data_IF_934794687945
#
_entry.id   IF_934794687945
#
_cell.length_a   1.000
_cell.length_b   1.000
_cell.length_c   1.000
_cell.angle_alpha   90.00
_cell.angle_beta   90.00
_cell.angle_gamma   90.00
#
_symmetry.space_group_name_H-M   'P 1'
#
loop_
_entity.id
_entity.type
_entity.pdbx_description
1 polymer ?
#
# COMPACT_ATOMS: atom_id res chain seq x y z
N UNK A 1 17.42 1.47 -11.86
CA UNK A 1 16.34 1.39 -11.30
C UNK A 1 15.14 2.49 -12.34
N UNK A 2 15.29 2.35 -13.42
CA UNK A 2 14.48 2.63 -14.35
C UNK A 2 12.46 1.89 -14.80
N UNK A 3 12.90 0.39 -14.40
CA UNK A 3 12.07 -0.71 -15.09
C UNK A 3 10.62 -0.51 -13.80
N UNK A 4 10.60 0.06 -13.61
CA UNK A 4 9.01 0.21 -12.67
C UNK A 4 8.10 1.04 -13.84
N UNK A 5 8.68 2.46 -14.18
CA UNK A 5 8.53 3.30 -14.68
C UNK A 5 8.16 2.97 -16.43
N UNK A 6 9.05 1.81 -16.75
CA UNK A 6 8.74 1.66 -18.27
C UNK A 6 7.32 0.24 -18.43
N UNK A 7 7.23 -0.37 -17.21
CA UNK A 7 6.32 -1.55 -17.13
C UNK A 7 5.14 -0.36 -17.20
N UNK A 8 4.89 0.48 -16.12
CA UNK A 8 3.64 1.27 -15.85
C UNK A 8 3.29 2.06 -17.29
N UNK A 9 4.71 2.51 -18.14
CA UNK A 9 4.46 2.82 -19.75
C UNK A 9 3.68 1.58 -20.35
N UNK A 10 4.10 0.78 -20.39
CA UNK A 10 3.79 -0.05 -21.25
C UNK A 10 2.23 -0.85 -20.75
N UNK A 11 1.94 -0.99 -19.76
CA UNK A 11 0.11 -0.99 -19.15
C UNK A 11 -0.59 -0.20 -19.79
N UNK A 12 -0.42 1.37 -19.51
CA UNK A 12 -0.72 2.76 -19.76
C UNK A 12 -0.82 2.37 -21.52
N UNK A 13 -0.01 2.04 -22.10
CA UNK A 13 -0.28 2.04 -23.94
C UNK A 13 -1.24 0.86 -24.25
N UNK A 14 -0.92 -0.14 -23.34
CA UNK A 14 -1.73 -1.69 -23.73
C UNK A 14 -3.46 -1.56 -23.43
N UNK A 15 -3.46 -0.60 -22.36
CA UNK A 15 -5.24 -0.94 -22.58
C UNK A 15 -5.45 1.08 -22.57
N UNK A 16 -4.61 2.02 -23.32
CA UNK A 16 -5.07 3.07 -24.11
C UNK A 16 -5.70 4.26 -22.89
N UNK A 17 -4.40 4.03 -21.64
CA UNK A 17 -5.56 5.11 -20.88
C UNK A 17 -4.57 6.07 -20.60
N UNK A 18 -5.10 7.22 -20.79
CA UNK A 18 -4.04 8.93 -20.41
C UNK A 18 -3.64 9.14 -18.62
N UNK A 19 -2.54 9.37 -18.52
CA UNK A 19 -1.86 8.84 -17.24
C UNK A 19 -1.13 9.74 -17.17
N UNK A 20 -0.99 11.00 -16.18
CA UNK A 20 0.23 11.93 -15.84
C UNK A 20 0.53 11.23 -15.29
N UNK A 21 2.40 10.88 -15.49
CA UNK A 21 3.31 10.07 -15.13
C UNK A 21 4.55 11.26 -14.30
N UNK A 22 4.58 11.04 -12.75
CA UNK A 22 5.94 11.73 -12.74
C UNK A 22 6.74 11.44 -11.19
N UNK A 23 7.81 11.30 -12.22
CA UNK A 23 8.89 10.90 -11.24
C UNK A 23 9.68 11.49 -10.37
N UNK A 24 8.70 11.15 -8.92
CA UNK A 24 9.52 12.48 -7.89
C UNK A 24 9.41 11.58 -6.84
N UNK A 25 10.78 11.94 -6.13
CA UNK A 25 10.47 11.38 -4.32
C UNK A 25 9.22 12.07 -3.24
N UNK A 26 8.47 11.07 -3.07
CA UNK A 26 6.67 11.41 -2.78
C UNK A 26 7.28 12.18 -1.73
N UNK A 27 8.42 11.59 -0.79
CA UNK A 27 8.46 12.43 0.34
C UNK A 27 9.17 14.07 0.62
N UNK A 28 9.45 14.52 -0.45
CA UNK A 28 9.84 15.21 -0.53
C UNK A 28 9.36 16.42 -1.53
N UNK A 29 8.54 15.69 -2.57
CA UNK A 29 7.34 16.03 -3.37
C UNK A 29 6.76 17.43 -2.68
N UNK A 30 6.51 18.33 -3.25
CA UNK A 30 5.22 19.52 -2.64
C UNK A 30 4.17 19.16 -3.88
N UNK A 31 2.75 19.49 -2.89
CA UNK A 31 1.67 18.85 -3.90
C UNK A 31 0.66 20.37 -3.14
N UNK A 32 0.27 20.99 -4.44
CA UNK A 32 -0.24 22.28 -4.34
C UNK A 32 -1.98 21.85 -4.08
N UNK A 33 -2.48 20.89 -5.12
CA UNK A 33 -3.62 20.51 -4.44
C UNK A 33 -3.78 19.37 -3.94
N UNK A 34 -4.81 19.04 -3.41
CA UNK A 34 -5.81 18.03 -2.28
C UNK A 34 -6.64 16.91 -3.05
N UNK A 35 -6.74 15.69 -2.82
CA UNK A 35 -7.26 14.87 -3.76
C UNK A 35 -8.12 13.86 -2.79
N UNK A 36 -9.08 13.69 -3.79
CA UNK A 36 -10.55 12.67 -2.94
C UNK A 36 -9.87 10.82 -2.54
N UNK A 37 -9.40 11.04 -3.62
CA UNK A 37 -9.09 9.57 -3.24
C UNK A 37 -7.25 8.98 -3.82
N UNK A 38 -6.92 8.49 -2.68
CA UNK A 38 -4.92 7.78 -2.73
C UNK A 38 -4.56 6.65 -2.88
N UNK A 39 -3.94 6.19 -3.55
CA UNK A 39 -3.66 5.31 -3.79
C UNK A 39 -2.25 4.66 -3.38
N UNK A 40 -2.01 4.26 -2.07
CA UNK A 40 -0.73 4.33 -1.42
C UNK A 40 0.29 2.79 -1.90
N UNK A 41 0.91 2.37 -3.11
CA UNK A 41 1.67 1.44 -2.96
C UNK A 41 2.98 1.85 -2.31
N UNK A 42 3.12 1.32 -0.94
CA UNK A 42 4.58 1.28 -0.02
C UNK A 42 5.16 0.70 -0.41
N UNK A 43 6.66 1.42 -0.30
CA UNK A 43 7.73 0.01 -0.12
C UNK A 43 7.79 -0.69 0.85
N UNK A 44 8.02 -2.06 0.77
CA UNK A 44 7.97 -3.03 1.60
C UNK A 44 8.65 -4.00 1.23
N UNK A 45 9.08 -4.85 2.60
CA UNK A 45 10.18 -6.29 2.11
C UNK A 45 9.42 -7.11 1.08
N UNK A 46 8.48 -7.08 0.23
CA UNK A 46 7.76 -7.55 -0.41
C UNK A 46 7.96 -9.50 -0.04
N UNK A 47 8.19 -10.00 1.27
CA UNK A 47 7.68 -11.07 1.64
C UNK A 47 6.29 -11.94 1.54
N UNK A 48 5.09 -10.89 0.68
CA UNK A 48 3.78 -11.06 0.23
C UNK A 48 4.24 -12.12 -1.38
N UNK A 49 5.27 -12.04 -1.77
CA UNK A 49 5.79 -12.70 -2.95
C UNK A 49 6.17 -13.79 -3.44
N UNK A 50 6.65 -14.38 -1.45
CA UNK A 50 7.34 -15.50 -2.02
C UNK A 50 7.36 -17.04 -2.91
N UNK A 51 6.06 -16.75 -2.87
CA UNK A 51 5.41 -17.76 -3.94
C UNK A 51 6.25 -17.73 -5.22
N UNK A 52 6.18 -16.55 -5.93
CA UNK A 52 7.21 -16.39 -6.93
C UNK A 52 8.41 -15.89 -6.87
N UNK A 53 8.72 -15.52 -5.79
CA UNK A 53 9.98 -15.02 -5.67
C UNK A 53 10.75 -15.19 -4.17
N UNK A 54 11.15 -16.85 -3.82
CA UNK A 54 11.62 -17.36 -2.82
C UNK A 54 12.76 -16.56 -2.45
N UNK A 55 13.46 -16.28 -2.92
CA UNK A 55 14.74 -15.67 -2.43
C UNK A 55 14.84 -14.49 -1.64
N UNK A 56 12.96 -14.26 -1.76
CA UNK A 56 13.23 -12.79 -0.40
C UNK A 56 12.76 -12.96 0.91
N UNK A 57 12.62 -14.62 1.32
CA UNK A 57 12.96 -15.06 2.82
C UNK A 57 14.32 -15.55 2.99
N UNK A 58 15.35 -15.29 2.10
CA UNK A 58 16.19 -15.23 2.85
C UNK A 58 16.98 -13.99 2.81
N UNK A 59 16.61 -13.06 2.44
CA UNK A 59 16.62 -11.94 2.58
C UNK A 59 16.08 -10.65 3.49
N UNK A 60 15.64 -11.41 4.77
CA UNK A 60 15.04 -11.01 5.84
C UNK A 60 15.74 -10.34 6.93
N UNK A 61 15.79 -8.77 6.85
CA UNK A 61 16.14 -8.30 7.74
C UNK A 61 15.67 -7.51 8.42
N UNK A 62 15.48 -7.47 9.56
CA UNK A 62 14.43 -6.89 10.91
C UNK A 62 15.10 -5.72 10.92
N UNK A 63 16.24 -4.82 10.71
CA UNK A 63 16.52 -3.47 10.37
C UNK A 63 15.83 -2.91 9.21
N UNK A 64 16.20 -3.56 8.15
CA UNK A 64 15.49 -3.09 6.63
C UNK A 64 13.79 -3.22 6.92
N UNK A 65 12.99 -4.12 7.39
CA UNK A 65 11.73 -4.39 8.12
C UNK A 65 11.65 -2.89 8.78
N UNK A 66 11.79 -2.36 10.13
CA UNK A 66 11.73 -1.25 10.32
C UNK A 66 11.54 -0.23 9.98
N UNK A 67 13.40 0.11 8.91
CA UNK A 67 13.05 1.17 7.74
C UNK A 67 12.04 1.66 7.42
N UNK A 68 11.36 0.56 6.12
CA UNK A 68 10.09 0.26 5.62
C UNK A 68 8.93 1.20 6.61
N UNK A 69 8.81 0.07 8.16
CA UNK A 69 7.42 1.01 8.83
C UNK A 69 7.51 2.44 9.33
N UNK A 70 8.88 2.89 8.78
CA UNK A 70 9.19 4.45 9.32
C UNK A 70 8.70 5.10 8.19
N UNK A 71 9.12 4.66 6.85
CA UNK A 71 9.16 5.17 5.77
C UNK A 71 7.22 4.96 5.26
N UNK A 72 7.22 3.89 5.57
CA UNK A 72 5.39 4.04 5.53
C UNK A 72 4.31 4.52 5.90
N UNK A 73 4.95 4.86 7.69
CA UNK A 73 4.24 5.69 8.58
C UNK A 73 4.21 7.23 7.72
N UNK A 74 5.78 7.55 7.39
CA UNK A 74 5.67 8.78 6.69
C UNK A 74 4.98 9.30 5.40
N UNK A 75 4.98 8.26 4.68
CA UNK A 75 3.84 8.22 3.99
C UNK A 75 2.78 8.62 3.51
N UNK A 76 2.18 7.63 4.70
CA UNK A 76 0.96 7.78 4.92
C UNK A 76 0.12 9.01 5.67
N UNK A 77 1.10 9.86 6.60
CA UNK A 77 1.22 10.86 7.25
C UNK A 77 1.06 12.24 6.09
N UNK A 78 1.42 12.20 5.11
CA UNK A 78 1.90 12.81 4.24
C UNK A 78 0.76 12.65 3.03
N UNK A 79 0.14 11.57 2.63
CA UNK A 79 -1.02 11.32 1.74
C UNK A 79 -2.33 11.84 3.02
N UNK A 80 -2.33 11.63 3.94
CA UNK A 80 -3.50 12.04 4.76
C UNK A 80 -3.32 13.78 4.88
N UNK A 81 -2.15 14.43 4.43
CA UNK A 81 -2.38 15.97 4.65
C UNK A 81 -3.10 16.99 3.50
N UNK A 82 -2.70 15.71 1.90
CA UNK A 82 -3.09 16.39 0.99
C UNK A 82 -4.31 15.73 0.18
N UNK A 83 -4.81 14.78 1.32
CA UNK A 83 -6.05 14.46 1.11
C UNK A 83 -7.56 15.05 1.64
N UNK A 84 -8.35 15.63 1.25
CA UNK A 84 -9.27 16.25 1.41
C UNK A 84 -10.68 15.50 2.06
N UNK A 85 -11.38 16.34 3.26
CA UNK A 85 -11.61 15.36 3.81
C UNK A 85 -13.03 14.63 3.39
N UNK A 86 -13.34 13.59 3.85
CA UNK A 86 -14.25 12.56 3.43
C UNK A 86 -13.53 11.57 2.51
N UNK A 87 -12.13 12.01 2.18
CA UNK A 87 -11.63 11.71 0.60
C UNK A 87 -11.25 9.92 1.28
N UNK A 88 -10.59 9.37 0.72
CA UNK A 88 -10.00 7.87 0.84
C UNK A 88 -8.51 8.10 0.83
N UNK A 89 -7.69 6.97 1.74
CA UNK A 89 -6.75 6.53 1.34
C UNK A 89 -6.33 4.92 1.69
N UNK A 90 -6.23 4.70 0.46
CA UNK A 90 -5.61 2.90 -0.32
C UNK A 90 -4.44 2.89 0.32
N UNK A 91 -4.40 2.28 1.78
CA UNK A 91 -2.54 1.52 2.50
C UNK A 91 -2.30 0.06 1.21
N UNK A 92 -1.34 0.01 0.87
CA UNK A 92 -1.63 -1.09 0.18
C UNK A 92 0.30 -1.90 0.25
N UNK A 93 0.60 -3.18 1.17
CA UNK A 93 1.61 -3.87 0.90
C UNK A 93 1.99 -5.09 0.35
N UNK A 94 2.94 -5.69 -0.81
CA UNK A 94 2.66 -7.09 -0.58
C UNK A 94 3.95 -7.84 0.43
N UNK A 95 3.47 -7.68 1.55
CA UNK A 95 4.02 -7.74 2.91
C UNK A 95 2.91 -8.69 3.54
N UNK A 96 3.30 -9.73 4.72
CA UNK A 96 2.32 -9.86 5.67
C UNK A 96 3.14 -9.81 7.11
N UNK A 97 3.98 -8.94 6.75
CA UNK A 97 4.87 -8.79 8.44
C UNK A 97 4.40 -7.86 9.36
N UNK A 98 3.80 -8.18 10.25
CA UNK A 98 2.97 -7.14 11.27
C UNK A 98 3.81 -5.80 11.13
N UNK A 99 4.94 -5.84 11.18
CA UNK A 99 5.56 -4.04 11.35
C UNK A 99 5.30 -3.41 9.84
N UNK A 100 4.93 -3.99 8.98
CA UNK A 100 4.52 -3.11 7.44
C UNK A 100 3.18 -3.24 7.18
N UNK A 101 2.84 -4.34 8.68
CA UNK A 101 0.85 -4.22 7.99
C UNK A 101 0.19 -3.59 9.20
N UNK A 102 -0.46 -4.38 10.12
CA UNK A 102 -1.21 -4.11 11.25
C UNK A 102 -0.55 -2.67 12.05
N UNK A 103 0.97 -3.23 12.62
CA UNK A 103 1.33 -2.10 13.55
C UNK A 103 1.22 -0.71 13.03
N UNK A 104 2.13 -0.48 11.62
CA UNK A 104 1.52 0.70 10.43
C UNK A 104 -0.03 0.96 10.79
N UNK A 105 -0.58 0.70 10.56
CA UNK A 105 -2.01 1.28 10.48
C UNK A 105 -2.64 1.23 11.74
N UNK A 106 -2.10 0.68 12.83
CA UNK A 106 -2.39 1.10 14.93
C UNK A 106 -1.90 2.07 14.95
N UNK A 107 -0.15 2.54 14.57
CA UNK A 107 0.16 3.63 15.21
C UNK A 107 -0.29 5.10 14.38
N UNK A 108 -0.91 4.95 12.76
CA UNK A 108 -1.48 5.94 12.47
C UNK A 108 -2.90 5.96 13.31
N UNK A 109 -3.67 5.57 13.51
CA UNK A 109 -5.08 5.21 14.17
C UNK A 109 -4.78 6.09 15.37
N UNK A 110 -3.74 5.45 16.51
CA UNK A 110 -3.40 6.20 17.70
C UNK A 110 -3.05 7.91 17.26
N UNK A 111 -2.31 7.91 16.59
CA UNK A 111 -1.81 9.64 16.38
C UNK A 111 -2.63 10.56 15.98
N UNK A 112 -3.22 9.79 14.71
CA UNK A 112 -4.81 10.70 13.97
C UNK A 112 -5.72 10.47 14.53
N UNK A 113 -6.67 11.32 15.09
CA UNK A 113 -8.21 11.42 15.78
C UNK A 113 -9.11 11.40 14.50
N UNK A 114 -8.66 12.32 13.75
CA UNK A 114 -9.56 12.70 12.26
C UNK A 114 -9.54 11.77 11.35
N UNK A 115 -9.43 10.59 11.56
CA UNK A 115 -9.09 8.83 10.28
C UNK A 115 -10.31 8.14 10.93
N UNK A 116 -11.16 7.31 10.11
CA UNK A 116 -11.32 5.85 10.71
C UNK A 116 -10.93 4.87 9.46
N UNK A 117 -11.24 3.94 10.36
CA UNK A 117 -11.17 2.56 9.01
C UNK A 117 -12.14 2.34 8.55
N UNK A 118 -12.44 2.53 6.93
CA UNK A 118 -13.39 2.29 5.61
C UNK A 118 -13.51 0.51 5.96
N UNK A 119 -14.88 0.05 5.96
CA UNK A 119 -14.95 -1.29 5.90
C UNK A 119 -14.80 -1.70 4.10
N UNK A 120 -14.59 -2.50 3.78
CA UNK A 120 -13.83 -3.43 2.75
C UNK A 120 -15.07 -4.69 2.78
N UNK A 121 -16.19 -4.56 1.92
CA UNK A 121 -17.50 -5.64 1.73
C UNK A 121 -16.84 -6.85 0.95
N UNK A 122 -16.20 -7.84 1.09
CA UNK A 122 -15.69 -8.71 0.05
C UNK A 122 -15.15 -9.84 0.57
N UNK A 123 -15.59 -10.87 0.24
CA UNK A 123 -15.60 -12.52 0.55
C UNK A 123 -14.40 -12.89 0.29
N UNK A 124 -13.50 -12.26 -0.99
CA UNK A 124 -12.23 -12.47 -1.11
C UNK A 124 -11.07 -12.12 -0.43
N UNK A 125 -11.55 -11.74 0.33
CA UNK A 125 -10.46 -10.94 1.55
C UNK A 125 -10.41 -11.67 3.14
N UNK A 126 -9.30 -11.75 3.87
CA UNK A 126 -9.42 -11.86 4.94
C UNK A 126 -9.15 -10.87 6.05
N UNK A 127 -10.63 -10.30 6.73
CA UNK A 127 -10.56 -9.25 7.47
C UNK A 127 -9.33 -9.54 8.39
N UNK A 128 -9.09 -8.57 9.11
CA UNK A 128 -8.26 -8.38 10.39
C UNK A 128 -8.41 -6.85 11.05
N UNK A 129 -8.14 -6.77 12.46
CA UNK A 129 -7.96 -5.96 13.19
C UNK A 129 -8.26 -4.15 12.34
N UNK A 130 -7.12 -4.12 11.64
CA UNK A 130 -6.54 -2.55 11.04
C UNK A 130 -6.60 -2.86 9.40
N UNK A 131 -7.22 -4.13 8.66
CA UNK A 131 -7.28 -4.08 7.49
C UNK A 131 -7.82 -5.48 6.97
N UNK A 132 -7.56 -5.43 5.85
CA UNK A 132 -7.68 -6.76 4.62
C UNK A 132 -6.04 -7.54 4.69
N UNK A 133 -6.60 -8.94 4.65
CA UNK A 133 -5.22 -9.22 3.51
C UNK A 133 -5.70 -10.44 2.32
N UNK A 134 -5.12 -10.16 1.13
CA UNK A 134 -5.43 -10.85 0.30
C UNK A 134 -4.54 -11.90 0.47
N UNK A 135 -4.97 -13.36 0.12
CA UNK A 135 -3.91 -14.54 -0.12
C UNK A 135 -4.18 -15.63 -1.47
N UNK A 136 -2.97 -16.12 -1.61
CA UNK A 136 -2.62 -16.82 -2.98
C UNK A 136 -4.34 -18.05 -3.27
N UNK A 137 -5.21 -18.20 -2.24
CA UNK A 137 -6.23 -18.45 -2.60
C UNK A 137 -7.36 -17.85 -2.62
N UNK A 138 -7.42 -16.61 -2.01
CA UNK A 138 -8.31 -15.44 -2.77
C UNK A 138 -9.04 -15.09 -4.28
N UNK A 139 -8.13 -15.69 -5.27
CA UNK A 139 -8.11 -15.48 -6.37
C UNK A 139 -7.89 -17.07 -7.66
N UNK A 140 -8.36 -18.12 -6.61
CA UNK A 140 -7.52 -19.52 -6.68
C UNK A 140 -7.74 -19.84 -8.39
N UNK A 141 -9.42 -19.22 -9.13
CA UNK A 141 -10.12 -19.30 -10.27
C UNK A 141 -8.97 -18.73 -11.23
N UNK A 142 -8.31 -17.57 -10.96
CA UNK A 142 -7.39 -16.83 -12.15
C UNK A 142 -5.86 -16.94 -11.53
N UNK A 143 -5.54 -18.21 -10.89
CA UNK A 143 -4.24 -18.48 -10.35
C UNK A 143 -3.72 -18.45 -9.49
N UNK A 144 -4.47 -17.65 -8.67
CA UNK A 144 -4.08 -17.07 -7.34
C UNK A 144 -3.60 -15.43 -7.27
N UNK A 145 -2.89 -15.72 -6.32
CA UNK A 145 -2.23 -14.08 -6.37
C UNK A 145 -1.24 -14.28 -4.69
N UNK A 146 -0.19 -13.07 -4.95
CA UNK A 146 0.58 -12.57 -3.86
C UNK A 146 -0.26 -12.29 -2.90
N UNK A 147 0.28 -12.49 -1.62
CA UNK A 147 -0.14 -11.90 -0.08
C UNK A 147 0.08 -10.56 -0.38
N UNK A 148 -0.83 -9.61 0.27
CA UNK A 148 -1.20 -8.24 0.12
C UNK A 148 -2.03 -8.11 1.26
N UNK A 149 -1.65 -7.15 1.80
CA UNK A 149 -1.97 -6.30 3.00
C UNK A 149 -3.01 -4.81 2.60
N UNK A 150 -3.99 -4.71 2.84
CA UNK A 150 -5.07 -3.72 1.93
C UNK A 150 -5.62 -2.93 3.63
N UNK A 151 -5.15 -1.37 3.90
CA UNK A 151 -6.25 -0.74 4.69
C UNK A 151 -6.70 0.39 3.87
N UNK A 152 -7.90 0.43 4.23
CA UNK A 152 -8.61 1.93 3.63
C UNK A 152 -9.51 2.99 4.66
N UNK A 153 -8.27 4.14 4.74
CA UNK A 153 -8.24 5.26 5.64
C UNK A 153 -9.53 6.40 5.14
N UNK A 154 -10.24 6.90 6.10
CA UNK A 154 -11.26 7.48 5.52
C UNK A 154 -10.92 8.67 6.38
N UNK A 155 -11.00 10.16 6.05
CA UNK A 155 -10.18 11.09 6.78
C UNK A 155 -12.23 12.31 7.13
N UNK A 156 -12.49 12.20 8.12
CA UNK A 156 -13.39 12.67 9.04
C UNK A 156 -13.30 14.30 8.70
#
# INVERSE_FOLDING_TARGET
PSSLVGSEMCIRDRLNIKINIQKIDFLKAKFTQKYNSILLDAPCSALGTFRRNPDVTLKIDQSKIKKHQKIQIQMIEKSLKILNKNGFLVYIVCSFHPFETIEVIDKIMQKHKNIKLHKINSHKMIKRQSGYFINPLSFKELGGSDIFFVSVLEKI
#
